data_IF_474667475373
#
_entry.id   IF_474667475373
#
_cell.length_a   1.000
_cell.length_b   1.000
_cell.length_c   1.000
_cell.angle_alpha   90.00
_cell.angle_beta   90.00
_cell.angle_gamma   90.00
#
_symmetry.space_group_name_H-M   'P 1'
#
loop_
_entity.id
_entity.type
_entity.pdbx_description
1 polymer ?
#
# COMPACT_ATOMS: atom_id res chain seq x y z
N UNK A 1 2.28 3.69 13.10
CA UNK A 1 1.73 4.12 14.37
C UNK A 1 1.95 5.24 15.05
N UNK A 2 1.65 6.47 15.54
CA UNK A 2 2.53 7.32 16.29
C UNK A 2 1.13 7.27 17.55
N UNK A 3 1.52 7.02 18.60
CA UNK A 3 0.50 7.09 19.58
C UNK A 3 0.94 8.60 20.40
N UNK A 4 -0.46 9.03 20.87
CA UNK A 4 -0.53 10.42 21.64
C UNK A 4 0.44 10.56 22.80
N UNK A 5 1.27 9.10 23.75
CA UNK A 5 2.17 8.89 24.72
C UNK A 5 3.83 9.04 23.77
N UNK A 6 3.82 9.38 22.09
CA UNK A 6 4.83 9.11 21.68
C UNK A 6 5.52 7.98 21.60
N UNK A 7 5.15 6.29 21.91
CA UNK A 7 5.24 5.49 21.11
C UNK A 7 5.22 5.53 19.95
N UNK A 8 6.29 4.57 18.86
CA UNK A 8 6.06 4.44 17.69
C UNK A 8 5.76 2.86 17.51
N UNK A 9 5.00 2.13 16.59
CA UNK A 9 4.70 1.01 16.23
C UNK A 9 4.68 1.23 14.70
N UNK A 10 5.52 -0.09 13.66
CA UNK A 10 5.66 -0.14 12.31
C UNK A 10 5.72 -1.46 12.08
N UNK A 11 5.53 -1.70 10.51
CA UNK A 11 4.83 -3.13 10.23
C UNK A 11 4.86 -2.77 8.70
N UNK A 12 5.93 -3.64 7.98
CA UNK A 12 6.76 -3.81 6.97
C UNK A 12 7.51 -2.48 6.89
N UNK A 13 8.16 -1.84 5.57
CA UNK A 13 9.45 -1.25 6.05
C UNK A 13 11.00 -1.71 5.58
N UNK A 14 11.10 -2.66 5.42
CA UNK A 14 11.94 -4.17 5.15
C UNK A 14 12.62 -3.95 3.68
N UNK A 15 11.94 -3.01 2.81
CA UNK A 15 12.23 -3.26 1.45
C UNK A 15 12.02 -4.23 0.55
N UNK A 16 12.25 -4.67 -0.84
CA UNK A 16 11.84 -5.19 -1.83
C UNK A 16 12.53 -6.68 -1.52
N UNK A 17 13.43 -6.96 -0.83
CA UNK A 17 13.74 -8.15 -0.52
C UNK A 17 13.02 -9.28 0.15
N UNK A 18 12.59 -8.52 1.40
CA UNK A 18 11.98 -8.87 2.61
C UNK A 18 10.24 -8.40 3.00
N UNK A 19 10.22 -7.79 2.05
CA UNK A 19 9.01 -6.47 2.07
C UNK A 19 8.24 -5.85 1.06
N UNK A 20 7.57 -4.80 1.35
CA UNK A 20 7.33 -3.91 0.30
C UNK A 20 5.99 -4.44 0.39
N UNK A 21 5.67 -5.34 0.68
CA UNK A 21 4.03 -5.17 0.65
C UNK A 21 2.83 -4.49 0.01
N UNK A 22 2.14 -4.16 -0.82
CA UNK A 22 1.01 -3.67 -1.23
C UNK A 22 1.54 -2.38 -2.17
N UNK A 23 3.15 -2.36 -2.19
CA UNK A 23 4.02 -1.37 -3.15
C UNK A 23 3.65 -1.67 -4.28
N UNK A 24 4.19 -0.64 -5.20
CA UNK A 24 4.21 -1.04 -7.08
C UNK A 24 5.57 -1.85 -7.54
N UNK A 25 6.30 -2.32 -6.31
CA UNK A 25 7.27 -3.35 -6.62
C UNK A 25 6.49 -4.48 -6.72
N UNK A 26 6.02 -4.65 -5.21
CA UNK A 26 5.08 -5.97 -5.29
C UNK A 26 3.61 -6.28 -5.82
N UNK A 27 2.87 -5.02 -6.77
CA UNK A 27 2.38 -5.54 -7.39
C UNK A 27 3.13 -5.87 -8.96
N UNK A 28 4.25 -5.16 -9.30
CA UNK A 28 5.14 -5.20 -10.41
C UNK A 28 5.44 -7.08 -9.72
N UNK A 29 6.28 -7.10 -9.12
CA UNK A 29 6.96 -8.68 -8.65
C UNK A 29 5.58 -9.81 -8.91
N UNK A 30 4.37 -9.43 -7.87
CA UNK A 30 2.91 -10.65 -8.45
C UNK A 30 2.61 -10.58 -10.05
N UNK A 31 2.92 -9.39 -10.66
CA UNK A 31 2.38 -9.65 -12.13
C UNK A 31 3.68 -10.22 -13.05
N UNK A 32 4.35 -9.98 -12.75
CA UNK A 32 5.83 -11.29 -13.30
C UNK A 32 5.54 -12.32 -13.00
N UNK A 33 5.66 -12.81 -11.50
CA UNK A 33 5.57 -14.13 -11.14
C UNK A 33 4.43 -15.04 -10.98
N UNK A 34 2.87 -14.33 -11.45
CA UNK A 34 2.06 -14.84 -12.26
C UNK A 34 2.30 -15.57 -13.44
N UNK A 35 2.71 -14.45 -14.39
CA UNK A 35 3.56 -14.82 -15.98
C UNK A 35 4.27 -16.19 -15.64
N UNK A 36 5.49 -15.90 -15.06
CA UNK A 36 6.33 -17.06 -14.80
C UNK A 36 5.22 -18.22 -14.06
N UNK A 37 4.96 -18.59 -13.11
CA UNK A 37 4.01 -19.50 -12.70
C UNK A 37 2.55 -20.53 -13.99
N UNK A 38 2.46 -19.59 -14.43
CA UNK A 38 1.94 -19.98 -15.81
C UNK A 38 2.28 -20.77 -16.66
N UNK A 39 3.38 -20.07 -16.96
CA UNK A 39 4.20 -20.79 -18.51
C UNK A 39 5.41 -21.79 -18.05
N UNK A 40 5.51 -21.67 -17.07
CA UNK A 40 6.22 -23.10 -16.42
C UNK A 40 5.62 -24.04 -15.92
N UNK A 41 4.05 -24.18 -15.70
CA UNK A 41 3.20 -24.55 -15.28
C UNK A 41 2.86 -24.99 -13.79
N UNK A 42 3.68 -24.30 -13.09
CA UNK A 42 3.59 -24.34 -11.58
C UNK A 42 3.10 -24.28 -11.07
N UNK A 43 1.95 -23.00 -10.91
CA UNK A 43 0.71 -22.65 -10.48
C UNK A 43 -0.27 -22.06 -12.05
N UNK A 44 -1.59 -22.80 -11.54
CA UNK A 44 -2.49 -22.39 -12.18
C UNK A 44 -2.85 -21.17 -12.23
N UNK A 45 -3.17 -20.51 -13.51
CA UNK A 45 -3.76 -18.55 -13.01
C UNK A 45 -4.71 -18.49 -12.78
N UNK A 46 -5.40 -17.86 -11.79
CA UNK A 46 -6.84 -17.25 -11.42
C UNK A 46 -7.53 -16.81 -12.70
N UNK A 47 -7.07 -16.21 -13.41
CA UNK A 47 -7.51 -15.47 -14.78
C UNK A 47 -5.96 -15.45 -15.90
N UNK A 48 -6.88 -15.13 -17.06
CA UNK A 48 -5.93 -15.65 -18.28
C UNK A 48 -4.87 -14.36 -17.83
N UNK A 49 -3.55 -14.66 -18.32
CA UNK A 49 -2.13 -14.12 -18.40
C UNK A 49 -2.03 -13.73 -19.66
N UNK A 50 -2.50 -13.58 -20.51
CA UNK A 50 -2.33 -13.02 -21.74
C UNK A 50 -2.37 -11.69 -21.80
N UNK A 51 -3.20 -10.81 -21.05
CA UNK A 51 -2.63 -9.29 -21.00
C UNK A 51 -1.11 -8.93 -20.35
N UNK A 52 -1.12 -9.58 -19.20
CA UNK A 52 -0.36 -9.32 -18.39
C UNK A 52 0.89 -9.03 -18.94
N UNK A 53 1.59 -10.76 -19.67
CA UNK A 53 2.19 -11.41 -19.88
C UNK A 53 2.60 -10.05 -21.43
N UNK A 54 1.60 -9.71 -21.96
CA UNK A 54 2.13 -8.36 -22.71
C UNK A 54 2.79 -7.26 -22.09
N UNK A 55 2.11 -6.93 -21.38
CA UNK A 55 2.38 -5.74 -20.49
C UNK A 55 3.87 -5.92 -19.83
N UNK A 56 4.62 -7.49 -19.12
CA UNK A 56 5.60 -7.18 -18.85
C UNK A 56 6.66 -7.24 -20.00
N UNK A 57 6.27 -7.60 -21.45
CA UNK A 57 7.42 -8.16 -22.33
C UNK A 57 7.36 -6.66 -23.22
N UNK A 58 6.62 -6.08 -23.01
CA UNK A 58 6.39 -4.40 -23.55
C UNK A 58 7.29 -3.48 -22.31
N UNK A 59 6.57 -4.11 -21.38
CA UNK A 59 7.63 -2.99 -20.41
C UNK A 59 9.30 -3.10 -20.41
N UNK A 60 9.76 -4.55 -19.92
CA UNK A 60 10.87 -4.74 -19.93
C UNK A 60 11.57 -5.04 -21.76
N UNK A 61 10.94 -4.80 -22.49
CA UNK A 61 11.57 -4.87 -24.00
C UNK A 61 12.27 -5.82 -23.82
N UNK A 62 11.36 -7.48 -23.93
CA UNK A 62 11.93 -9.08 -23.77
C UNK A 62 11.08 -9.45 -24.77
N UNK A 63 11.43 -10.30 -25.69
CA UNK A 63 10.51 -11.33 -26.37
C UNK A 63 10.67 -13.00 -25.92
N UNK A 64 10.97 -13.37 -24.32
CA UNK A 64 10.64 -14.29 -23.64
C UNK A 64 11.12 -13.82 -22.02
N UNK A 65 10.37 -15.09 -21.08
CA UNK A 65 10.97 -15.37 -20.24
C UNK A 65 12.48 -15.05 -19.65
N UNK A 66 13.35 -15.28 -20.67
CA UNK A 66 14.79 -15.69 -20.21
C UNK A 66 15.46 -14.11 -20.56
N UNK A 67 14.55 -13.40 -20.53
CA UNK A 67 15.10 -11.72 -20.92
C UNK A 67 14.72 -11.36 -19.77
N UNK A 68 14.11 -11.76 -18.90
CA UNK A 68 13.65 -11.16 -17.05
C UNK A 68 15.06 -11.71 -16.62
N UNK A 69 16.07 -12.13 -16.82
CA UNK A 69 17.04 -13.09 -15.77
C UNK A 69 18.19 -11.31 -16.04
N UNK A 70 18.52 -10.82 -17.05
CA UNK A 70 18.88 -9.20 -16.59
C UNK A 70 18.40 -8.09 -15.86
N UNK A 71 17.23 -7.89 -15.90
CA UNK A 71 16.10 -7.24 -15.15
C UNK A 71 16.16 -7.55 -13.58
N UNK A 72 16.56 -9.23 -13.02
CA UNK A 72 16.56 -9.65 -11.92
C UNK A 72 17.83 -9.14 -11.77
N UNK A 73 18.61 -9.84 -11.97
CA UNK A 73 19.88 -10.02 -11.32
C UNK A 73 21.12 -8.89 -12.42
N UNK A 74 21.73 -8.97 -13.49
CA UNK A 74 22.74 -8.39 -14.28
C UNK A 74 22.39 -6.59 -14.13
N UNK A 75 21.14 -6.32 -14.47
CA UNK A 75 20.49 -4.60 -14.27
C UNK A 75 19.93 -4.82 -13.70
N UNK A 76 19.83 -5.04 -12.79
CA UNK A 76 19.00 -4.80 -11.47
C UNK A 76 18.32 -3.14 -11.32
N UNK A 77 16.96 -3.01 -11.59
CA UNK A 77 16.73 -1.19 -11.02
C UNK A 77 15.74 -1.83 -10.37
N UNK A 78 15.35 -1.20 -9.43
CA UNK A 78 14.07 -1.39 -8.38
C UNK A 78 13.07 0.07 -9.18
N UNK A 79 13.52 0.95 -9.38
CA UNK A 79 12.61 2.11 -10.12
C UNK A 79 11.93 1.61 -11.04
N UNK A 80 12.46 0.84 -12.08
CA UNK A 80 12.18 0.49 -13.32
C UNK A 80 11.13 -0.84 -13.31
N UNK A 81 11.65 -2.07 -12.71
CA UNK A 81 11.47 -3.08 -12.37
C UNK A 81 9.64 -2.26 -11.42
N UNK A 82 9.54 -1.23 -10.51
CA UNK A 82 8.51 -0.92 -9.89
C UNK A 82 7.37 -0.55 -11.08
N UNK A 83 8.37 0.08 -11.95
CA UNK A 83 7.45 1.07 -13.30
C UNK A 83 6.11 0.31 -13.43
N UNK A 84 6.39 -1.09 -14.06
CA UNK A 84 5.46 -2.22 -14.32
C UNK A 84 3.96 -2.09 -14.05
N UNK A 85 3.99 -1.84 -12.73
CA UNK A 85 2.90 -1.55 -12.01
C UNK A 85 2.12 -0.34 -12.23
N UNK A 86 2.67 0.45 -13.10
CA UNK A 86 2.00 1.97 -14.09
C UNK A 86 1.12 1.19 -15.22
N UNK A 87 1.32 0.22 -15.57
CA UNK A 87 1.15 -0.72 -16.94
C UNK A 87 0.10 -1.15 -16.44
N UNK A 88 -0.15 -2.01 -15.43
CA UNK A 88 -1.21 -2.90 -14.99
C UNK A 88 -1.79 -2.00 -13.86
N UNK A 89 -1.90 -0.97 -13.49
CA UNK A 89 -3.14 0.19 -13.27
C UNK A 89 -3.27 0.24 -14.48
N UNK A 90 -3.01 0.73 -15.52
CA UNK A 90 -4.02 1.08 -16.38
C UNK A 90 -4.62 0.00 -16.80
N UNK A 91 -4.33 -0.87 -17.12
CA UNK A 91 -5.10 -2.35 -17.66
C UNK A 91 -5.48 -2.53 -16.80
N UNK A 92 -5.83 -2.48 -15.78
CA UNK A 92 -7.21 -3.01 -14.58
C UNK A 92 -8.08 -1.59 -14.81
N UNK A 93 -7.65 -0.62 -14.51
CA UNK A 93 -8.62 0.75 -15.08
C UNK A 93 -9.14 0.71 -16.21
N UNK A 94 -8.59 0.63 -16.98
CA UNK A 94 -9.02 0.78 -18.92
C UNK A 94 -9.67 0.15 -19.42
N UNK A 95 -8.69 -1.02 -19.33
CA UNK A 95 -9.16 -2.28 -20.14
C UNK A 95 -9.90 -3.67 -19.29
N UNK A 96 -10.32 -3.42 -18.05
CA UNK A 96 -10.50 -3.49 -17.26
C UNK A 96 -10.04 -5.31 -16.85
N UNK A 97 -8.89 -5.43 -17.05
CA UNK A 97 -8.42 -6.86 -17.59
C UNK A 97 -8.51 -7.86 -15.86
N UNK A 98 -8.87 -8.65 -15.93
CA UNK A 98 -9.13 -9.35 -14.23
C UNK A 98 -7.93 -9.59 -13.59
N UNK A 99 -6.85 -10.11 -14.16
CA UNK A 99 -5.56 -10.25 -13.42
C UNK A 99 -4.95 -8.88 -12.68
N UNK A 100 -5.21 -7.88 -13.83
CA UNK A 100 -4.52 -6.99 -13.09
C UNK A 100 -5.70 -6.40 -11.93
N UNK A 101 -6.86 -6.58 -11.75
CA UNK A 101 -7.64 -6.22 -10.96
C UNK A 101 -7.25 -6.47 -9.93
N UNK A 102 -7.36 -8.28 -9.82
CA UNK A 102 -7.05 -9.28 -8.74
C UNK A 102 -5.67 -8.89 -7.83
N UNK A 103 -4.53 -8.46 -8.60
CA UNK A 103 -3.30 -7.96 -8.18
C UNK A 103 -3.43 -6.67 -7.69
N UNK A 104 -4.35 -5.68 -7.79
CA UNK A 104 -5.02 -4.42 -7.25
C UNK A 104 -5.62 -4.62 -5.69
N UNK A 105 -6.46 -5.74 -5.98
CA UNK A 105 -7.14 -6.35 -4.58
C UNK A 105 -6.58 -7.02 -3.81
N UNK A 106 -5.01 -7.89 -4.04
CA UNK A 106 -3.96 -8.49 -3.22
C UNK A 106 -3.16 -7.34 -2.62
N UNK A 107 -2.66 -6.16 -3.19
CA UNK A 107 -2.02 -5.08 -2.39
C UNK A 107 -2.88 -4.34 -1.76
N UNK A 108 -4.06 -4.28 -1.78
CA UNK A 108 -4.97 -3.42 -1.13
C UNK A 108 -5.28 -4.06 0.31
N UNK A 109 -5.53 -5.60 -0.02
CA UNK A 109 -5.64 -6.64 1.24
C UNK A 109 -4.20 -6.77 2.14
N UNK A 110 -2.85 -6.21 1.47
CA UNK A 110 -1.72 -6.32 1.96
C UNK A 110 -1.32 -5.29 2.69
N UNK A 111 -1.86 -3.96 1.95
CA UNK A 111 -1.97 -2.23 2.88
C UNK A 111 -3.13 -2.17 4.47
N UNK A 112 -4.14 -3.19 4.12
CA UNK A 112 -5.11 -3.26 4.82
C UNK A 112 -4.46 -3.92 6.97
N UNK A 113 -3.54 -4.90 6.32
CA UNK A 113 -3.18 -6.13 7.38
C UNK A 113 -2.38 -5.07 7.81
N UNK A 114 -1.68 -4.28 7.06
CA UNK A 114 -0.23 -3.36 7.91
C UNK A 114 -0.96 -2.64 8.98
N UNK A 115 -2.28 -1.99 8.82
CA UNK A 115 -3.21 -1.33 9.69
C UNK A 115 -3.52 -1.83 10.53
N UNK A 116 -4.05 -3.30 10.63
CA UNK A 116 -4.26 -4.21 11.39
C UNK A 116 -3.41 -4.65 12.13
N UNK A 117 -2.06 -4.74 12.11
CA UNK A 117 -0.93 -5.22 12.42
C UNK A 117 -0.60 -4.47 13.82
N UNK A 118 -0.41 -3.37 13.27
CA UNK A 118 0.16 -2.01 13.67
C UNK A 118 -1.22 -1.48 15.19
N UNK A 119 -2.38 -1.62 14.86
CA UNK A 119 -3.11 -1.15 15.77
C UNK A 119 -3.55 -2.45 17.23
N UNK A 120 -3.24 -3.09 17.08
CA UNK A 120 -2.75 -4.30 18.29
C UNK A 120 -2.17 -3.68 19.30
N UNK A 121 -1.26 -3.01 19.09
CA UNK A 121 -0.17 -2.06 19.71
C UNK A 121 -0.90 -1.38 20.96
N UNK A 122 -2.28 -0.77 20.61
CA UNK A 122 -2.99 0.03 21.28
C UNK A 122 -3.42 -0.27 22.41
N UNK A 123 -2.82 0.77 23.42
CA UNK A 123 -3.75 0.24 24.72
C UNK A 123 -5.13 0.93 24.92
N UNK A 124 -5.65 1.17 25.88
CA UNK A 124 -6.52 1.83 25.85
C UNK A 124 -7.49 3.00 26.02
N UNK A 125 -5.85 3.80 26.32
CA UNK A 125 -5.60 5.50 26.55
C UNK A 125 -5.87 5.72 24.63
N UNK A 126 -4.73 4.75 23.86
CA UNK A 126 -4.56 5.25 21.91
C UNK A 126 -6.19 5.12 21.79
N UNK A 127 -7.06 4.05 22.27
CA UNK A 127 -7.98 3.64 21.57
C UNK A 127 -9.10 4.32 21.92
N UNK A 128 -9.05 4.95 23.14
CA UNK A 128 -10.41 6.26 23.19
C UNK A 128 -9.69 7.45 22.48
N UNK A 129 -8.36 7.73 22.02
CA UNK A 129 -8.10 8.86 21.96
C UNK A 129 -8.47 8.74 20.09
N UNK A 130 -7.44 7.65 19.06
CA UNK A 130 -7.24 7.38 18.16
C UNK A 130 -8.58 6.46 17.28
N UNK A 131 -9.77 5.64 18.29
CA UNK A 131 -10.66 4.81 17.63
C UNK A 131 -12.03 5.53 17.83
N UNK A 132 -11.99 6.05 19.19
CA UNK A 132 -13.57 6.94 19.57
C UNK A 132 -13.75 8.33 18.84
N UNK A 133 -12.59 8.87 18.58
CA UNK A 133 -12.65 10.40 17.78
C UNK A 133 -14.39 10.14 16.89
N UNK A 134 -14.55 11.28 16.84
CA UNK A 134 -16.23 11.67 15.72
C UNK A 134 -15.57 11.15 14.29
N UNK A 135 -14.00 11.52 13.84
CA UNK A 135 -13.32 10.74 12.40
C UNK A 135 -13.03 9.49 12.27
N UNK A 136 -13.22 8.82 13.95
CA UNK A 136 -12.63 7.59 13.61
C UNK A 136 -10.77 7.44 13.49
N UNK A 137 -10.48 5.78 13.13
CA UNK A 137 -8.72 6.12 12.78
C UNK A 137 -8.89 6.81 11.21
N UNK A 138 -7.90 7.83 11.63
CA UNK A 138 -7.28 8.84 10.66
C UNK A 138 -6.19 7.75 9.90
N UNK A 139 -5.99 7.57 8.52
CA UNK A 139 -4.70 6.84 8.04
C UNK A 139 -4.30 7.93 7.46
N UNK A 140 -3.23 8.03 7.21
CA UNK A 140 -2.00 9.14 6.00
C UNK A 140 -1.85 7.98 5.17
N UNK A 141 -2.19 8.45 3.88
CA UNK A 141 -2.15 7.77 2.36
C UNK A 141 -1.12 8.77 1.71
N UNK A 142 0.16 7.83 1.45
CA UNK A 142 1.71 8.73 1.20
C UNK A 142 1.81 7.25 0.11
N UNK A 143 2.31 7.96 -1.44
CA UNK A 143 2.32 7.38 -1.88
C UNK A 143 2.04 7.37 -3.53
N UNK A 144 2.70 7.01 -4.24
CA UNK A 144 1.22 7.28 -5.97
C UNK A 144 0.78 6.19 -6.47
N UNK A 145 0.85 4.59 -5.87
CA UNK A 145 0.07 3.68 -5.73
C UNK A 145 -1.43 3.75 -5.05
N UNK A 146 -1.84 5.07 -4.10
CA UNK A 146 -2.72 5.61 -3.40
C UNK A 146 -3.65 5.92 -4.56
N UNK A 147 -3.20 6.49 -5.88
CA UNK A 147 -3.64 7.34 -7.07
C UNK A 147 -4.92 6.25 -7.34
N UNK A 148 -4.78 4.82 -6.97
CA UNK A 148 -5.00 3.63 -7.89
C UNK A 148 -6.09 3.29 -6.73
N UNK A 149 -6.52 4.24 -5.75
CA UNK A 149 -7.47 4.23 -4.53
C UNK A 149 -8.51 3.06 -4.96
N UNK A 150 -9.49 3.33 -5.78
CA UNK A 150 -10.46 2.81 -6.01
C UNK A 150 -10.35 1.21 -6.69
N UNK A 151 -8.88 0.98 -7.19
CA UNK A 151 -9.06 -0.59 -7.59
C UNK A 151 -8.45 -1.48 -6.14
N UNK A 152 -8.32 -0.45 -4.86
CA UNK A 152 -7.25 -1.06 -3.92
C UNK A 152 -8.23 -1.25 -2.85
N UNK A 153 -9.59 -0.51 -2.89
CA UNK A 153 -10.72 -0.16 -1.92
C UNK A 153 -11.51 -1.75 -1.45
N UNK A 154 -11.68 -2.96 -2.10
CA UNK A 154 -12.09 -3.88 -1.73
C UNK A 154 -11.14 -4.96 -1.08
N UNK A 155 -10.06 -5.35 -1.96
CA UNK A 155 -8.77 -5.76 -0.98
C UNK A 155 -8.57 -4.88 0.62
N UNK A 156 -8.45 -3.77 0.23
CA UNK A 156 -8.31 -2.87 1.99
C UNK A 156 -8.96 -3.24 3.05
N UNK A 157 -10.42 -3.21 2.55
CA UNK A 157 -11.71 -3.12 3.18
C UNK A 157 -11.26 -4.62 4.28
N UNK A 158 -11.27 -5.28 3.06
CA UNK A 158 -10.95 -6.85 3.41
C UNK A 158 -9.39 -7.00 4.52
N UNK A 159 -8.69 -6.88 4.16
CA UNK A 159 -7.17 -6.74 5.21
C UNK A 159 -7.34 -5.77 6.11
N UNK A 160 -8.22 -4.77 6.44
CA UNK A 160 -8.69 -4.12 7.86
C UNK A 160 -9.05 -4.66 8.82
N UNK A 161 -10.24 -5.34 8.07
CA UNK A 161 -11.46 -5.88 8.43
C UNK A 161 -10.96 -7.15 9.77
N UNK A 162 -11.31 -7.09 10.68
CA UNK A 162 -10.73 -8.01 12.08
C UNK A 162 -11.99 -9.15 11.89
N UNK A 163 -11.53 -10.43 11.90
CA UNK A 163 -12.66 -11.57 12.25
C UNK A 163 -13.11 -11.47 13.82
N UNK A 164 -14.37 -11.69 14.24
CA UNK A 164 -14.89 -11.52 15.46
C UNK A 164 -14.48 -12.10 16.44
N UNK A 165 -12.88 -12.02 16.90
CA UNK A 165 -12.35 -13.06 18.41
C UNK A 165 -12.97 -11.21 19.18
N UNK A 166 -12.93 -11.37 20.45
CA UNK A 166 -13.20 -10.80 20.93
C UNK A 166 -12.16 -9.95 21.85
N UNK A 167 -11.33 -10.70 21.49
CA UNK A 167 -10.13 -9.95 22.48
C UNK A 167 -8.92 -9.09 21.26
N UNK A 168 -9.06 -8.96 19.84
CA UNK A 168 -8.29 -8.30 19.35
C UNK A 168 -9.37 -6.59 19.20
N UNK A 169 -8.33 -5.50 18.77
CA UNK A 169 -8.57 -4.71 18.66
C UNK A 169 -8.88 -4.23 17.35
N UNK A 170 -10.34 -3.43 17.27
CA UNK A 170 -11.07 -3.16 16.22
C UNK A 170 -11.29 -2.06 15.64
N UNK A 171 -11.18 -2.08 14.34
CA UNK A 171 -11.62 -0.01 13.85
C UNK A 171 -12.91 -0.39 13.25
N UNK A 172 -13.90 0.38 13.62
CA UNK A 172 -15.47 0.61 13.96
C UNK A 172 -15.26 1.02 12.82
N UNK A 173 -14.46 2.60 12.64
CA UNK A 173 -14.56 3.77 11.56
C UNK A 173 -13.16 3.90 11.15
N UNK A 174 -13.18 4.57 9.93
CA UNK A 174 -11.64 5.21 9.35
C UNK A 174 -11.91 6.23 8.77
N UNK A 175 -11.03 7.04 8.52
CA UNK A 175 -10.86 7.99 6.97
C UNK A 175 -9.18 8.16 6.82
N UNK A 176 -9.80 7.94 5.22
CA UNK A 176 -7.90 8.12 4.71
C UNK A 176 -7.96 9.51 4.30
N UNK A 177 -7.00 10.11 4.83
CA UNK A 177 -6.14 11.19 4.63
C UNK A 177 -5.05 11.61 3.11
N UNK A 178 -4.54 12.32 2.18
CA UNK A 178 -3.78 12.96 2.17
C UNK A 178 -3.21 14.01 2.42
N UNK A 179 -1.48 13.67 2.35
CA UNK A 179 -1.08 15.34 2.50
C UNK A 179 -1.32 16.44 1.29
N UNK A 180 -1.88 17.36 1.63
CA UNK A 180 -1.44 18.79 0.86
C UNK A 180 -0.42 19.14 0.66
N UNK A 181 0.42 19.29 1.50
CA UNK A 181 1.86 19.66 1.46
C UNK A 181 3.03 18.49 1.70
N UNK A 182 4.07 18.98 1.39
CA UNK A 182 5.54 17.43 1.79
C UNK A 182 5.33 17.25 2.46
N UNK A 183 5.85 16.35 2.76
CA UNK A 183 6.40 15.85 4.37
C UNK A 183 7.60 16.78 4.68
N UNK A 184 8.18 17.18 4.19
CA UNK A 184 9.26 18.12 4.50
C UNK A 184 8.85 19.33 5.71
N UNK A 185 7.24 19.65 5.64
CA UNK A 185 6.97 20.21 7.05
C UNK A 185 7.59 19.92 8.28
N UNK A 186 6.78 18.01 8.11
CA UNK A 186 7.04 17.35 9.35
C UNK A 186 7.96 17.63 10.00
N UNK A 187 9.07 17.32 8.78
CA UNK A 187 10.76 17.17 9.28
C UNK A 187 11.25 18.14 9.51
N UNK A 188 10.91 19.66 8.90
CA UNK A 188 11.09 21.28 9.95
C UNK A 188 10.28 21.90 11.02
N UNK A 189 9.36 21.24 11.27
CA UNK A 189 8.78 20.90 12.75
C UNK A 189 9.43 20.00 14.05
N UNK A 190 9.83 18.72 13.26
CA UNK A 190 10.90 18.22 14.32
C UNK A 190 11.76 18.76 14.67
N UNK A 191 12.31 19.50 13.28
CA UNK A 191 14.16 20.13 13.61
C UNK A 191 13.97 21.44 14.53
N UNK A 192 12.87 22.23 14.28
CA UNK A 192 12.16 23.04 15.21
C UNK A 192 11.80 22.83 16.76
N UNK A 193 11.30 21.67 17.41
CA UNK A 193 11.12 21.22 18.31
C UNK A 193 12.26 20.78 19.06
N UNK A 194 12.88 20.49 18.18
CA UNK A 194 14.47 19.90 19.23
C UNK A 194 15.66 21.45 19.38
N UNK A 195 15.27 22.67 18.63
CA UNK A 195 15.49 23.80 18.97
C UNK A 195 15.11 24.48 19.66
N UNK A 196 13.83 23.56 20.77
CA UNK A 196 13.38 24.26 21.70
C UNK A 196 12.33 25.51 21.20
N UNK A 197 11.68 25.10 19.88
CA UNK A 197 10.91 26.40 19.29
C UNK A 197 9.99 25.60 18.53
N UNK A 198 8.07 25.91 18.61
CA UNK A 198 7.53 25.06 18.04
C UNK A 198 7.28 25.98 16.68
N UNK A 199 6.86 25.53 15.66
CA UNK A 199 6.27 26.06 14.06
C UNK A 199 4.95 26.16 14.41
N UNK A 200 4.34 27.27 14.12
CA UNK A 200 2.83 27.52 14.15
C UNK A 200 2.16 27.15 12.96
N UNK A 201 2.37 25.70 12.78
CA UNK A 201 1.73 24.48 11.70
C UNK A 201 0.13 24.20 12.42
N UNK A 202 -0.38 25.01 11.22
CA UNK A 202 -2.33 24.07 11.43
C UNK A 202 -2.68 22.69 10.69
N UNK A 203 -2.02 21.44 11.22
CA UNK A 203 -1.88 20.39 11.28
C UNK A 203 -3.50 20.16 10.53
N UNK A 204 -4.55 20.51 10.84
CA UNK A 204 -6.08 20.43 9.97
C UNK A 204 -6.26 20.83 8.37
N UNK A 205 -5.35 21.78 8.08
CA UNK A 205 -5.63 22.20 6.97
C UNK A 205 -4.13 21.36 6.12
N UNK A 206 -3.12 20.81 6.51
CA UNK A 206 -2.28 20.13 5.94
C UNK A 206 -2.90 18.63 5.20
N UNK A 207 -4.12 18.20 5.44
CA UNK A 207 -4.40 17.32 5.27
C UNK A 207 -5.76 17.17 4.53
N UNK A 208 -6.24 16.23 3.40
CA UNK A 208 -7.55 16.39 3.00
C UNK A 208 -7.64 14.88 2.53
N UNK A 209 -8.96 14.53 3.33
CA UNK A 209 -9.87 13.29 3.27
C UNK A 209 -10.23 12.97 2.68
N UNK A 210 -10.11 12.04 1.88
CA UNK A 210 -10.23 11.25 0.08
C UNK A 210 -11.42 10.32 0.30
N UNK A 211 -11.56 9.71 1.63
CA UNK A 211 -12.18 8.11 1.80
C UNK A 211 -13.09 8.41 3.57
N UNK A 212 -13.82 7.98 4.10
CA UNK A 212 -14.38 7.38 5.12
C UNK A 212 -15.03 6.29 4.71
N UNK A 213 -15.55 5.41 5.84
CA UNK A 213 -15.80 4.17 5.95
C UNK A 213 -16.14 3.66 7.54
N UNK A 214 -17.21 3.10 8.00
CA UNK A 214 -17.88 2.30 8.84
C UNK A 214 -18.26 1.27 8.42
N UNK A 215 -18.08 0.31 9.58
CA UNK A 215 -18.06 -1.25 9.02
C UNK A 215 -19.56 -1.32 10.01
#
# INVERSE_FOLDING_TARGET
MLTPNGQTFNCGGWGHMIGDEGSAFCISHMAIKAVFNAEDGLVPPQHDITYVKKLVFDHFKIDNLFGMLDHFYAKFDKAYYSGLCKAVAVGALEDKDPLCQHLFFLAGELLGRHVKAVIQHMDQECQETLLRSSKGLQIICVGAVWQSWNLLKDGFLTGISCSPSNTAVQVKRFSLVKLRESSAIGAAALGAKTAGYTLPIDYDSMVEEFFSHEF
#
